data_IF_942574863420
#
_entry.id   IF_942574863420
#
_cell.length_a   1.000
_cell.length_b   1.000
_cell.length_c   1.000
_cell.angle_alpha   90.00
_cell.angle_beta   90.00
_cell.angle_gamma   90.00
#
_symmetry.space_group_name_H-M   'P 1'
#
loop_
_entity.id
_entity.type
_entity.pdbx_description
1 polymer ?
#
# COMPACT_ATOMS: atom_id res chain seq x y z
N UNK A 1 -0.54 41.12 12.54
CA UNK A 1 1.02 40.31 12.34
C UNK A 1 1.92 40.98 11.85
N UNK A 2 1.18 41.30 10.49
CA UNK A 2 2.22 41.63 9.33
C UNK A 2 2.29 43.59 9.83
N UNK A 3 1.46 43.86 10.56
CA UNK A 3 1.90 45.71 10.48
C UNK A 3 3.19 45.26 11.46
N UNK A 4 3.39 44.87 12.72
CA UNK A 4 3.89 44.63 13.79
C UNK A 4 5.37 43.78 12.79
N UNK A 5 5.40 42.98 12.23
CA UNK A 5 6.43 42.62 11.50
C UNK A 5 7.23 43.59 10.58
N UNK A 6 6.11 44.45 9.65
CA UNK A 6 6.92 45.19 9.18
C UNK A 6 7.41 46.54 9.88
N UNK A 7 7.05 46.92 10.94
CA UNK A 7 7.26 47.91 11.53
C UNK A 7 8.99 47.63 12.55
N UNK A 8 8.63 46.51 12.79
CA UNK A 8 10.29 45.98 13.25
C UNK A 8 11.34 46.15 12.23
N UNK A 9 11.01 45.58 10.98
CA UNK A 9 11.54 45.95 9.64
C UNK A 9 12.34 47.47 9.24
N UNK A 10 11.28 48.05 9.40
CA UNK A 10 11.42 49.77 9.22
C UNK A 10 12.60 49.70 10.83
N UNK A 11 12.58 49.76 11.93
CA UNK A 11 13.06 50.76 12.81
C UNK A 11 14.36 49.47 12.77
N UNK A 12 14.77 48.71 12.09
CA UNK A 12 16.14 47.88 11.82
C UNK A 12 16.95 48.48 10.86
N UNK A 13 16.09 48.89 9.68
CA UNK A 13 16.29 49.42 8.58
C UNK A 13 16.23 48.50 7.67
N UNK A 14 15.90 47.51 7.61
CA UNK A 14 15.92 45.91 6.59
C UNK A 14 15.05 46.25 5.66
N UNK A 15 15.39 45.16 4.41
CA UNK A 15 14.60 45.31 3.24
C UNK A 15 13.42 43.80 3.63
N UNK A 16 12.15 44.80 3.38
CA UNK A 16 10.64 44.53 3.34
C UNK A 16 10.77 43.45 2.37
N UNK A 17 10.74 41.82 2.33
CA UNK A 17 10.26 40.95 1.80
C UNK A 17 8.95 41.39 1.81
N UNK A 18 8.17 40.20 0.35
CA UNK A 18 6.83 40.18 0.06
C UNK A 18 6.67 38.95 1.11
N UNK A 19 5.52 39.29 1.97
CA UNK A 19 5.07 38.04 2.34
C UNK A 19 3.79 37.39 1.92
N UNK A 20 3.89 36.46 2.21
CA UNK A 20 2.68 34.89 1.70
C UNK A 20 2.12 34.58 2.80
N UNK A 21 1.18 34.19 3.53
CA UNK A 21 0.37 33.62 4.38
C UNK A 21 -0.15 32.56 3.83
N UNK A 22 -0.04 31.12 4.32
CA UNK A 22 -0.85 30.09 4.02
C UNK A 22 -1.28 29.07 4.96
N UNK A 23 -2.52 28.67 4.84
CA UNK A 23 -3.19 27.96 6.36
C UNK A 23 -2.22 26.26 6.52
N UNK A 24 -2.91 26.31 7.58
CA UNK A 24 -2.35 24.50 7.98
C UNK A 24 -2.80 23.94 7.31
N UNK A 25 -2.22 22.56 6.95
CA UNK A 25 -2.99 21.14 6.43
C UNK A 25 -2.67 20.78 7.93
N UNK A 26 -4.58 19.68 7.47
CA UNK A 26 -4.26 18.85 8.82
C UNK A 26 -5.09 17.60 7.87
N UNK A 27 -4.59 16.69 8.35
CA UNK A 27 -5.54 15.27 7.70
C UNK A 27 -6.33 14.55 9.17
N UNK A 28 -7.42 13.91 8.29
CA UNK A 28 -8.65 13.45 9.11
C UNK A 28 -8.02 12.28 10.07
N UNK A 29 -8.21 12.39 11.74
CA UNK A 29 -7.71 11.43 12.05
C UNK A 29 -6.21 11.45 12.72
N UNK A 30 -5.29 12.36 12.64
CA UNK A 30 -4.71 12.14 12.67
C UNK A 30 -3.54 13.83 13.47
N UNK A 31 -3.10 13.46 14.46
CA UNK A 31 -2.85 14.75 15.48
C UNK A 31 -1.26 15.55 14.31
N UNK A 32 -1.52 16.81 14.36
CA UNK A 32 -0.35 17.84 13.68
C UNK A 32 0.45 18.33 14.93
N UNK A 33 -0.24 18.26 15.47
CA UNK A 33 0.63 18.86 16.65
C UNK A 33 1.70 18.69 17.88
N UNK A 34 2.50 18.95 17.66
CA UNK A 34 3.38 18.88 19.42
C UNK A 34 2.47 18.33 20.48
N UNK A 35 1.67 19.30 20.70
CA UNK A 35 0.88 19.56 21.93
C UNK A 35 0.24 18.34 22.22
N UNK A 36 -0.50 17.78 21.00
CA UNK A 36 -1.09 16.39 21.26
C UNK A 36 -0.38 15.09 20.76
N UNK A 37 1.43 15.52 20.15
CA UNK A 37 1.70 14.22 19.21
C UNK A 37 2.46 13.74 20.98
N UNK A 38 3.33 14.50 21.90
CA UNK A 38 4.01 14.63 22.96
C UNK A 38 3.09 13.76 23.53
N UNK A 39 2.12 13.61 24.35
CA UNK A 39 1.21 13.11 25.42
C UNK A 39 1.10 11.95 25.09
N UNK A 40 0.93 11.36 23.22
CA UNK A 40 0.62 10.29 23.08
C UNK A 40 1.70 9.33 22.93
N UNK A 41 3.20 9.88 23.08
CA UNK A 41 4.47 9.34 22.75
C UNK A 41 4.83 8.76 24.53
N UNK A 42 4.29 9.81 25.52
CA UNK A 42 4.83 9.53 26.88
C UNK A 42 4.29 8.45 27.23
N UNK A 43 2.41 8.40 26.93
CA UNK A 43 1.44 7.39 27.08
C UNK A 43 1.92 6.29 26.70
N UNK A 44 2.42 6.10 25.74
CA UNK A 44 3.08 4.65 24.78
C UNK A 44 1.74 4.45 24.16
N UNK A 45 0.90 5.40 23.23
CA UNK A 45 0.27 5.03 22.25
C UNK A 45 0.72 4.63 20.90
N UNK A 46 1.90 6.12 20.94
CA UNK A 46 2.53 5.91 19.91
C UNK A 46 4.01 6.10 20.00
N UNK A 47 4.60 5.26 19.44
CA UNK A 47 6.15 4.81 19.93
C UNK A 47 7.26 5.76 19.65
N UNK A 48 6.95 6.74 18.81
CA UNK A 48 7.62 7.42 18.61
C UNK A 48 7.65 8.86 17.11
N UNK A 49 8.30 9.82 16.89
CA UNK A 49 7.69 10.31 15.97
C UNK A 49 7.70 9.98 14.33
N UNK A 50 8.38 8.69 14.18
CA UNK A 50 8.20 7.81 13.18
C UNK A 50 7.26 6.87 13.19
N UNK A 51 5.87 7.24 13.76
CA UNK A 51 5.35 6.25 13.90
C UNK A 51 4.03 6.44 13.01
N UNK A 52 3.59 5.06 12.10
CA UNK A 52 3.09 5.33 10.67
C UNK A 52 2.05 5.77 10.79
N UNK A 53 1.03 6.02 11.77
CA UNK A 53 0.18 6.93 12.10
C UNK A 53 0.04 8.55 12.33
N UNK A 54 1.58 8.87 12.84
CA UNK A 54 1.64 10.10 12.65
C UNK A 54 1.75 10.69 10.98
N UNK A 55 1.51 12.25 11.07
CA UNK A 55 1.83 12.82 9.26
C UNK A 55 3.41 13.64 9.38
N UNK A 56 4.21 13.21 10.30
CA UNK A 56 5.34 13.85 10.48
C UNK A 56 6.10 13.39 9.04
N UNK A 57 7.21 14.54 8.71
CA UNK A 57 8.16 13.79 7.53
C UNK A 57 8.90 12.33 7.66
N UNK A 58 8.97 11.99 9.01
CA UNK A 58 9.93 10.42 8.89
C UNK A 58 8.40 10.00 8.64
N UNK A 59 7.74 9.84 9.37
CA UNK A 59 6.46 8.67 9.73
C UNK A 59 6.02 8.80 7.96
N UNK A 60 5.85 9.90 7.06
CA UNK A 60 5.77 9.39 6.15
C UNK A 60 7.07 8.56 5.10
N UNK A 61 7.97 9.05 5.52
CA UNK A 61 9.32 8.18 4.35
C UNK A 61 9.30 7.17 5.36
N UNK A 62 8.75 6.44 6.39
CA UNK A 62 8.31 4.88 6.81
C UNK A 62 7.63 4.36 6.18
N UNK A 63 6.43 4.87 5.33
CA UNK A 63 5.54 4.63 5.21
C UNK A 63 5.73 4.39 3.59
N UNK A 64 7.10 5.08 3.10
CA UNK A 64 7.52 5.22 2.21
C UNK A 64 6.32 6.16 0.94
N UNK A 65 6.03 6.98 1.32
CA UNK A 65 5.42 7.88 0.68
C UNK A 65 6.77 9.13 0.37
N UNK A 66 7.20 9.48 -0.95
CA UNK A 66 7.71 9.99 -1.91
C UNK A 66 7.82 10.98 -1.44
N UNK A 67 8.70 12.38 -1.66
CA UNK A 67 8.70 13.84 -1.40
C UNK A 67 8.01 14.46 -2.68
N UNK A 68 7.93 13.47 -3.81
CA UNK A 68 7.49 14.19 -4.52
C UNK A 68 5.89 14.12 -4.47
N UNK A 69 5.14 12.75 -3.58
CA UNK A 69 4.04 12.80 -3.85
C UNK A 69 3.55 14.09 -3.08
N UNK A 70 4.14 14.06 -2.01
CA UNK A 70 4.10 15.36 -0.84
C UNK A 70 3.93 16.55 -1.43
N UNK A 71 4.78 17.07 -2.46
CA UNK A 71 5.08 18.16 -2.90
C UNK A 71 3.69 18.46 -3.69
N UNK A 72 3.52 17.25 -5.22
CA UNK A 72 2.28 17.35 -5.85
C UNK A 72 0.71 17.29 -4.76
N UNK A 73 1.11 16.83 -3.74
CA UNK A 73 -0.51 16.55 -3.12
C UNK A 73 -0.44 18.01 -2.68
N UNK A 74 0.74 19.18 -1.89
CA UNK A 74 0.06 20.06 -1.39
C UNK A 74 0.12 21.11 -2.25
N UNK A 75 0.79 20.98 -3.80
CA UNK A 75 0.35 21.89 -4.43
C UNK A 75 -0.99 22.11 -5.08
N UNK A 76 -1.49 20.79 -5.30
CA UNK A 76 -3.10 20.69 -5.44
C UNK A 76 -4.27 21.13 -4.48
N UNK A 77 -3.35 21.36 -3.33
CA UNK A 77 -4.41 22.15 -2.75
C UNK A 77 -4.39 23.40 -3.13
N UNK A 78 -3.09 23.90 -3.42
CA UNK A 78 -3.22 25.77 -3.81
C UNK A 78 -2.77 26.37 -2.55
N UNK A 79 -2.75 28.11 -2.40
CA UNK A 79 -2.37 28.48 -1.61
C UNK A 79 -3.55 29.17 -0.93
N UNK A 80 -4.28 28.36 0.14
CA UNK A 80 -5.29 29.12 1.12
C UNK A 80 -5.29 29.74 2.17
N UNK A 81 -5.73 30.58 3.14
CA UNK A 81 -5.84 31.00 4.37
C UNK A 81 -6.90 30.52 5.00
N UNK A 82 -7.70 29.56 4.80
CA UNK A 82 -8.66 29.11 5.73
C UNK A 82 -7.89 27.30 5.64
N UNK A 83 -8.15 26.95 6.63
CA UNK A 83 -7.17 25.98 7.17
C UNK A 83 -7.99 24.67 6.60
N UNK A 84 -7.36 23.93 5.89
CA UNK A 84 -7.42 23.00 5.19
C UNK A 84 -7.49 21.07 5.85
N UNK A 85 -8.21 20.75 5.84
CA UNK A 85 -8.37 19.21 6.44
C UNK A 85 -8.70 18.38 5.13
N UNK A 86 -7.75 17.23 4.62
CA UNK A 86 -7.62 16.58 3.56
C UNK A 86 -7.51 14.95 4.15
N UNK A 87 -8.51 14.46 3.56
CA UNK A 87 -8.43 12.78 3.60
C UNK A 87 -7.13 12.19 3.26
N UNK A 88 -6.36 11.65 4.26
CA UNK A 88 -5.03 10.62 4.00
C UNK A 88 -4.70 10.30 2.68
N UNK A 89 -5.67 9.48 2.12
CA UNK A 89 -5.82 8.30 1.29
C UNK A 89 -5.67 9.51 0.09
N UNK A 90 -5.94 10.24 -0.23
CA UNK A 90 -5.26 11.63 -1.18
C UNK A 90 -4.34 11.66 -1.33
N UNK A 91 -3.43 11.47 -0.14
CA UNK A 91 -2.09 11.61 -0.45
C UNK A 91 -1.38 10.35 -1.11
N UNK A 92 -1.91 9.27 -0.09
CA UNK A 92 -1.66 7.90 -1.06
C UNK A 92 -1.98 7.76 -2.60
N UNK A 93 -2.77 8.45 -2.89
CA UNK A 93 -3.20 7.88 -4.30
C UNK A 93 -2.84 8.92 -5.08
N UNK A 94 -2.08 10.37 -4.92
CA UNK A 94 -0.97 10.63 -5.63
C UNK A 94 0.15 9.74 -5.13
N UNK A 95 0.82 8.95 -3.73
CA UNK A 95 2.05 8.28 -4.01
C UNK A 95 2.05 6.96 -4.82
N UNK A 96 0.71 6.77 -5.05
CA UNK A 96 0.78 5.51 -5.74
C UNK A 96 0.78 5.41 -7.21
N UNK A 97 0.16 6.76 -7.61
CA UNK A 97 0.36 6.90 -9.13
C UNK A 97 2.16 6.96 -9.76
N UNK A 98 2.97 7.58 -8.79
CA UNK A 98 4.46 7.73 -8.76
C UNK A 98 5.32 6.91 -8.70
N UNK A 99 4.94 5.37 -7.33
CA UNK A 99 5.53 4.43 -7.33
C UNK A 99 5.31 3.47 -7.80
N UNK A 100 3.83 3.44 -8.35
CA UNK A 100 3.79 2.27 -9.29
C UNK A 100 4.02 2.17 -10.45
N UNK A 101 4.65 3.48 -11.22
CA UNK A 101 5.59 3.09 -12.32
C UNK A 101 7.07 2.74 -12.28
N UNK A 102 7.37 2.57 -11.12
CA UNK A 102 9.07 2.41 -10.89
C UNK A 102 8.92 1.26 -10.04
N UNK A 103 8.14 0.27 -9.51
CA UNK A 103 8.39 -0.74 -8.30
C UNK A 103 7.79 -2.20 -8.80
N UNK A 104 8.71 -2.88 -8.87
CA UNK A 104 7.99 -4.53 -9.06
C UNK A 104 6.63 -4.78 -8.44
N UNK A 105 6.41 -5.76 -8.85
CA UNK A 105 5.00 -5.88 -8.59
C UNK A 105 4.85 -7.70 -8.08
N UNK A 106 4.87 -7.84 -6.83
CA UNK A 106 5.24 -9.09 -6.07
C UNK A 106 3.62 -9.92 -5.65
N UNK A 107 3.62 -11.12 -5.73
CA UNK A 107 2.70 -11.55 -5.10
C UNK A 107 2.52 -11.56 -3.75
N UNK A 108 1.24 -11.59 -3.15
CA UNK A 108 1.37 -11.87 -1.53
C UNK A 108 -0.22 -12.35 -1.44
N UNK A 109 0.02 -12.93 -0.29
CA UNK A 109 -1.18 -13.76 0.10
C UNK A 109 -1.48 -13.90 1.42
N UNK A 110 -2.84 -13.30 1.96
CA UNK A 110 -2.80 -13.29 3.43
C UNK A 110 -3.39 -14.43 4.20
N UNK A 111 -3.14 -15.12 4.76
CA UNK A 111 -3.72 -15.96 6.03
C UNK A 111 -3.56 -17.15 5.05
N UNK A 112 -2.23 -17.89 4.41
CA UNK A 112 -2.27 -18.51 3.65
C UNK A 112 -3.00 -19.94 3.82
N UNK A 113 -3.79 -20.61 2.73
CA UNK A 113 -4.13 -21.94 2.88
C UNK A 113 -3.23 -22.62 1.57
N UNK A 114 -3.04 -23.83 1.90
CA UNK A 114 -2.36 -24.76 1.00
C UNK A 114 -2.69 -25.54 -0.03
N UNK A 115 -2.94 -25.29 -1.30
CA UNK A 115 -3.29 -26.16 -2.54
C UNK A 115 -2.33 -26.65 -2.92
N UNK A 116 -2.68 -28.25 -3.17
CA UNK A 116 -2.37 -29.10 -3.98
C UNK A 116 -2.48 -29.06 -5.52
N UNK A 117 -1.51 -28.80 -6.32
CA UNK A 117 -2.31 -28.80 -7.77
C UNK A 117 -1.44 -30.17 -8.60
N UNK A 118 -2.21 -30.66 -9.10
CA UNK A 118 -1.71 -31.71 -9.47
C UNK A 118 -1.24 -31.58 -11.04
N UNK A 119 -0.44 -32.71 -11.93
CA UNK A 119 -0.13 -32.53 -13.37
C UNK A 119 0.34 -30.97 -13.35
N UNK A 120 1.25 -30.61 -12.79
CA UNK A 120 1.69 -29.53 -13.41
C UNK A 120 2.34 -29.17 -14.58
N UNK A 121 2.51 -29.03 -16.18
CA UNK A 121 3.74 -29.33 -17.30
C UNK A 121 5.05 -28.61 -16.72
N UNK A 122 4.94 -27.56 -15.94
CA UNK A 122 6.18 -27.11 -15.75
C UNK A 122 6.60 -26.75 -14.14
N UNK A 123 7.69 -26.95 -13.82
CA UNK A 123 8.67 -27.05 -12.30
C UNK A 123 8.69 -25.44 -12.22
N UNK A 124 8.94 -24.67 -13.46
CA UNK A 124 9.75 -23.35 -13.54
C UNK A 124 8.48 -22.43 -14.56
N UNK A 125 7.89 -21.21 -13.69
CA UNK A 125 7.33 -20.21 -14.32
C UNK A 125 7.99 -18.96 -14.37
N UNK A 126 7.54 -18.02 -15.82
CA UNK A 126 8.00 -16.75 -15.84
C UNK A 126 7.17 -15.78 -15.84
N UNK A 127 7.49 -15.01 -14.57
CA UNK A 127 6.13 -14.22 -14.10
C UNK A 127 6.52 -12.10 -14.41
N UNK A 128 5.95 -11.81 -15.09
CA UNK A 128 6.39 -10.41 -15.28
C UNK A 128 6.82 -9.84 -13.92
N UNK A 129 7.67 -8.52 -13.78
CA UNK A 129 8.20 -7.55 -12.50
C UNK A 129 6.74 -7.00 -12.53
N UNK A 130 6.08 -6.39 -13.85
CA UNK A 130 5.31 -5.14 -14.01
C UNK A 130 4.41 -5.76 -14.78
N UNK A 131 3.26 -5.04 -15.04
CA UNK A 131 2.02 -5.65 -15.92
C UNK A 131 2.65 -4.74 -17.49
N UNK A 132 3.35 -3.53 -17.63
CA UNK A 132 3.74 -3.19 -18.66
C UNK A 132 4.86 -3.47 -19.47
N UNK A 133 5.37 -4.81 -18.67
CA UNK A 133 6.45 -5.66 -18.95
C UNK A 133 7.80 -4.32 -19.03
N UNK A 134 7.95 -3.36 -18.18
CA UNK A 134 8.99 -2.56 -18.40
C UNK A 134 10.06 -2.94 -17.83
N UNK A 135 9.71 -3.86 -16.65
CA UNK A 135 10.71 -4.21 -15.98
C UNK A 135 11.40 -5.72 -15.77
N UNK A 136 11.29 -6.32 -16.99
CA UNK A 136 11.74 -7.68 -17.16
C UNK A 136 10.66 -8.58 -16.50
N UNK A 137 11.73 -10.39 -16.32
CA UNK A 137 10.37 -11.23 -15.41
C UNK A 137 11.61 -11.84 -14.74
N UNK A 138 10.25 -12.55 -13.62
CA UNK A 138 11.25 -13.45 -12.68
C UNK A 138 11.33 -15.13 -12.62
N UNK A 139 11.81 -15.69 -12.18
CA UNK A 139 11.34 -16.83 -12.79
C UNK A 139 11.07 -17.84 -11.11
N UNK A 140 9.84 -18.29 -11.42
CA UNK A 140 9.80 -18.96 -9.91
C UNK A 140 9.25 -20.33 -10.12
N UNK A 141 10.08 -21.36 -9.27
CA UNK A 141 10.03 -22.74 -9.38
C UNK A 141 8.65 -23.14 -8.38
N UNK A 142 8.07 -24.02 -9.22
CA UNK A 142 6.47 -24.43 -8.48
C UNK A 142 6.82 -25.72 -8.59
N UNK A 143 6.61 -26.68 -7.51
CA UNK A 143 6.44 -27.88 -6.97
C UNK A 143 5.06 -28.93 -7.23
N UNK A 144 4.11 -27.50 -7.02
CA UNK A 144 2.38 -27.90 -7.12
C UNK A 144 1.60 -27.32 -5.60
N UNK A 145 2.80 -27.21 -4.82
CA UNK A 145 2.22 -26.92 -3.41
C UNK A 145 2.05 -25.40 -3.53
N UNK A 146 0.90 -24.94 -3.58
CA UNK A 146 0.69 -23.26 -3.97
C UNK A 146 -0.26 -23.08 -2.56
N UNK A 147 0.32 -21.68 -1.92
CA UNK A 147 -0.63 -20.59 -0.90
C UNK A 147 -1.44 -19.91 -1.88
N UNK A 148 -2.93 -20.08 -1.03
CA UNK A 148 -3.83 -18.95 -1.64
C UNK A 148 -3.82 -18.07 -0.54
N UNK A 149 -4.78 -17.09 -0.43
CA UNK A 149 -5.05 -16.05 0.32
C UNK A 149 -6.24 -16.92 0.90
N UNK A 150 -6.58 -16.91 2.55
CA UNK A 150 -8.07 -17.71 2.94
C UNK A 150 -9.20 -17.11 2.45
N UNK A 151 -9.40 -15.63 1.81
CA UNK A 151 -10.18 -14.84 0.96
C UNK A 151 -10.41 -15.70 -0.14
N UNK A 152 -9.67 -16.22 -0.90
CA UNK A 152 -9.85 -16.49 -2.10
C UNK A 152 -10.56 -17.85 -2.61
N UNK A 153 -10.81 -18.35 -1.33
CA UNK A 153 -10.86 -19.65 -0.87
C UNK A 153 -12.26 -19.85 0.03
N UNK A 154 -12.71 -19.37 0.66
CA UNK A 154 -13.63 -18.59 1.31
C UNK A 154 -14.79 -19.83 0.71
N UNK A 155 -15.60 -19.09 -0.42
CA UNK A 155 -16.28 -20.07 -1.08
C UNK A 155 -16.42 -20.96 -2.46
N UNK A 156 -15.11 -21.76 -2.61
CA UNK A 156 -14.86 -22.18 -3.35
C UNK A 156 -15.67 -23.74 -3.28
N UNK A 157 -15.64 -24.62 -4.47
CA UNK A 157 -16.40 -25.46 -4.71
C UNK A 157 -15.86 -26.68 -5.55
N UNK A 158 -16.20 -27.71 -5.26
CA UNK A 158 -15.48 -29.07 -6.14
C UNK A 158 -15.96 -29.07 -7.58
N UNK A 159 -15.36 -29.01 -8.34
CA UNK A 159 -14.85 -28.71 -10.27
C UNK A 159 -15.30 -27.10 -10.28
N UNK A 160 -15.24 -26.41 -9.18
CA UNK A 160 -15.44 -24.90 -9.93
C UNK A 160 -13.42 -24.82 -10.61
N UNK A 161 -13.36 -23.83 -11.29
CA UNK A 161 -11.99 -23.69 -11.99
C UNK A 161 -11.74 -21.91 -11.59
N UNK A 162 -10.85 -22.04 -11.71
CA UNK A 162 -9.56 -20.76 -10.91
C UNK A 162 -8.83 -20.63 -12.06
N UNK A 163 -7.72 -19.52 -12.35
CA UNK A 163 -7.14 -19.23 -13.09
C UNK A 163 -6.38 -18.32 -11.84
N UNK A 164 -4.77 -19.06 -11.58
CA UNK A 164 -3.77 -18.85 -11.14
C UNK A 164 -2.73 -18.10 -12.14
N UNK A 165 -2.76 -16.79 -11.53
CA UNK A 165 -2.42 -15.67 -12.52
C UNK A 165 -0.59 -15.97 -12.72
N UNK A 166 -0.91 -16.16 -14.16
CA UNK A 166 0.90 -16.63 -14.64
C UNK A 166 1.56 -17.92 -14.72
N UNK A 167 0.26 -18.47 -13.86
CA UNK A 167 0.41 -20.13 -14.12
C UNK A 167 -0.58 -20.67 -14.64
N UNK A 168 -1.55 -20.29 -14.97
CA UNK A 168 -2.48 -21.31 -15.61
C UNK A 168 -3.89 -21.83 -14.86
N UNK A 169 -4.77 -22.52 -16.03
CA UNK A 169 -5.92 -22.79 -15.15
C UNK A 169 -6.18 -23.98 -14.89
N UNK A 170 -6.84 -24.18 -13.58
CA UNK A 170 -7.14 -25.18 -12.84
C UNK A 170 -8.22 -25.32 -12.40
N UNK A 171 -8.60 -26.56 -12.40
CA UNK A 171 -10.30 -27.27 -11.19
C UNK A 171 -9.97 -27.56 -10.15
N UNK A 172 -10.64 -27.17 -9.22
CA UNK A 172 -10.91 -27.96 -8.27
C UNK A 172 -11.38 -29.38 -7.74
N UNK A 173 -10.64 -30.47 -7.12
CA UNK A 173 -11.03 -31.67 -7.16
C UNK A 173 -11.27 -31.86 -6.35
N UNK A 174 -10.89 -31.43 -4.76
CA UNK A 174 -11.28 -31.54 -3.41
C UNK A 174 -10.91 -29.86 -2.65
N UNK A 175 -11.89 -29.65 -1.54
CA UNK A 175 -11.76 -28.75 -0.86
C UNK A 175 -11.88 -29.11 0.90
N UNK A 176 -12.08 -30.55 0.75
CA UNK A 176 -11.66 -30.97 2.26
C UNK A 176 -11.58 -32.81 2.19
N UNK A 177 -10.16 -32.78 3.36
CA UNK A 177 -9.88 -32.19 4.22
C UNK A 177 -8.88 -31.20 3.94
N UNK A 178 -8.04 -31.50 2.58
CA UNK A 178 -7.43 -30.98 1.57
C UNK A 178 -7.93 -30.14 0.62
N UNK A 179 -7.26 -28.59 0.21
CA UNK A 179 -7.47 -28.39 -0.83
C UNK A 179 -6.96 -28.88 -2.15
N UNK A 180 -7.24 -29.54 -3.29
CA UNK A 180 -6.64 -29.83 -4.37
C UNK A 180 -7.49 -29.60 -5.43
N UNK A 181 -6.31 -29.78 -6.58
CA UNK A 181 -6.88 -28.92 -8.13
C UNK A 181 -5.66 -30.16 -9.12
N UNK A 182 -6.49 -29.69 -10.53
CA UNK A 182 -5.58 -30.63 -11.41
C UNK A 182 -5.46 -29.30 -12.07
N UNK A 183 -4.28 -29.40 -12.99
CA UNK A 183 -4.05 -28.26 -13.85
C UNK A 183 -4.70 -28.83 -15.45
N UNK A 184 -5.35 -27.60 -15.79
CA UNK A 184 -5.96 -27.68 -17.53
C UNK A 184 -5.36 -27.28 -18.34
N UNK A 185 -4.99 -25.97 -18.10
CA UNK A 185 -4.75 -25.54 -20.09
C UNK A 185 -4.10 -24.39 -19.05
N UNK A 186 -3.18 -23.12 -20.50
CA UNK A 186 -2.75 -22.18 -20.30
C UNK A 186 -3.73 -20.93 -20.19
N UNK A 187 -4.57 -21.16 -20.94
CA UNK A 187 -5.45 -20.58 -21.93
C UNK A 187 -5.98 -19.00 -21.25
N UNK A 188 -5.45 -18.02 -21.34
CA UNK A 188 -5.62 -16.94 -21.48
C UNK A 188 -7.10 -16.21 -21.77
N UNK A 189 -8.13 -17.10 -22.68
CA UNK A 189 -9.09 -16.37 -22.96
C UNK A 189 -10.45 -16.37 -22.54
N UNK A 190 -10.39 -17.17 -21.31
CA UNK A 190 -11.16 -18.06 -20.08
C UNK A 190 -11.50 -16.79 -19.49
N UNK A 191 -12.72 -16.57 -18.89
CA UNK A 191 -13.18 -15.70 -17.61
C UNK A 191 -13.31 -16.54 -16.47
N UNK A 192 -12.04 -17.03 -16.21
CA UNK A 192 -12.41 -17.58 -15.00
C UNK A 192 -11.71 -16.91 -13.32
N UNK A 193 -12.09 -16.64 -12.64
CA UNK A 193 -11.72 -15.96 -11.11
C UNK A 193 -10.49 -16.16 -10.89
N UNK A 194 -9.71 -14.84 -11.32
CA UNK A 194 -8.35 -14.82 -11.31
C UNK A 194 -7.86 -14.64 -9.83
N UNK A 195 -6.60 -15.56 -9.26
CA UNK A 195 -6.01 -15.77 -7.80
C UNK A 195 -5.00 -15.16 -8.01
N UNK A 196 -4.17 -14.56 -7.26
CA UNK A 196 -2.82 -14.24 -7.09
C UNK A 196 -2.59 -15.70 -6.34
N UNK A 197 -1.13 -15.95 -6.64
CA UNK A 197 -0.01 -17.38 -5.36
C UNK A 197 0.60 -16.94 -5.17
N UNK A 198 1.31 -17.89 -4.21
CA UNK A 198 2.90 -17.85 -3.90
C UNK A 198 3.00 -19.54 -3.91
N UNK A 199 4.14 -19.73 -4.49
CA UNK A 199 4.79 -21.32 -4.47
C UNK A 199 4.95 -21.73 -2.89
N UNK A 200 4.72 -22.25 -2.36
CA UNK A 200 5.32 -22.73 -0.93
C UNK A 200 6.84 -22.41 -0.83
N UNK A 201 7.77 -23.36 -1.64
CA UNK A 201 9.14 -23.73 -1.45
C UNK A 201 10.03 -22.40 -1.77
N UNK A 202 9.05 -21.04 -2.31
CA UNK A 202 9.62 -19.99 -2.76
C UNK A 202 9.37 -19.04 -1.12
N UNK A 203 8.05 -19.18 -0.88
CA UNK A 203 7.68 -18.31 0.20
C UNK A 203 8.35 -17.72 1.20
N UNK A 204 8.51 -15.99 1.49
CA UNK A 204 8.91 -15.69 2.37
C UNK A 204 7.42 -15.12 3.40
N UNK A 205 7.65 -15.14 4.55
CA UNK A 205 7.07 -14.21 5.90
C UNK A 205 6.98 -13.06 5.48
N UNK A 206 6.24 -12.55 5.43
CA UNK A 206 6.20 -10.79 5.76
C UNK A 206 5.31 -10.64 7.40
N UNK A 207 6.06 -9.47 7.50
CA UNK A 207 5.26 -8.75 9.10
C UNK A 207 4.73 -7.65 8.30
N UNK A 208 3.61 -7.33 8.04
CA UNK A 208 3.02 -5.97 7.42
C UNK A 208 2.14 -4.97 8.99
N UNK A 209 2.60 -3.98 8.74
CA UNK A 209 2.11 -3.55 9.71
C UNK A 209 0.46 -2.24 9.11
N UNK A 210 -0.19 -2.46 9.30
CA UNK A 210 -1.66 -1.22 8.79
C UNK A 210 -2.50 -0.32 9.46
N UNK A 211 -1.28 0.87 9.34
CA UNK A 211 -1.75 2.14 10.65
C UNK A 211 -2.99 2.32 10.12
N UNK A 212 -3.91 2.40 11.46
CA UNK A 212 -5.47 2.66 11.58
C UNK A 212 -5.21 4.32 12.16
N UNK A 213 -6.48 4.87 11.86
CA UNK A 213 -6.28 6.31 12.80
C UNK A 213 -6.58 6.82 14.11
N UNK A 214 -5.37 7.30 14.99
CA UNK A 214 -5.05 7.91 15.85
C UNK A 214 -6.44 8.13 16.53
N UNK A 215 -7.44 8.98 16.06
CA UNK A 215 -8.59 9.65 16.61
C UNK A 215 -9.72 9.27 15.91
N UNK A 216 -10.56 8.30 16.12
CA UNK A 216 -12.10 8.35 15.47
C UNK A 216 -12.71 9.61 15.66
N UNK A 217 -13.35 10.14 15.39
CA UNK A 217 -14.32 11.48 15.48
C UNK A 217 -15.34 11.26 15.80
N UNK A 218 -15.54 11.15 17.22
CA UNK A 218 -16.46 10.97 17.78
C UNK A 218 -17.61 12.32 17.48
N UNK A 219 -18.34 12.16 16.52
CA UNK A 219 -19.74 13.12 16.01
C UNK A 219 -20.32 13.65 17.53
#
# INVERSE_FOLDING_TARGET
RNELYYAILDALDMKKPKMMEFSRLEFNGMPVSKRIIRPLIDEGKVSWYDDPRLPTLEALKRRGITPEAVRKFTLSLGVTKADTLAPFDSLEAFNRKIVDKNSVRLFMVKHPKLLRVGNLPNSVVELPNHPSNTMGTRRVSVDGDILLSSEDILDLNVGEQLRLMGLGNVKITSVNPEITAEFIDDDHNVDFRKVQWVSQNSAHKLKILIPQQLFIDDK
#
